data_IF_792636585585
#
_entry.id   IF_792636585585
#
_cell.length_a   1.000
_cell.length_b   1.000
_cell.length_c   1.000
_cell.angle_alpha   90.00
_cell.angle_beta   90.00
_cell.angle_gamma   90.00
#
_symmetry.space_group_name_H-M   'P 1'
#
loop_
_entity.id
_entity.type
_entity.pdbx_description
1 polymer ?
#
# COMPACT_ATOMS: atom_id res chain seq x y z
N UNK A 1 39.44 15.33 -6.51
CA UNK A 1 40.13 16.25 -6.28
C UNK A 1 41.57 15.93 -5.73
N UNK A 2 42.42 16.41 -5.57
CA UNK A 2 44.28 16.25 -4.83
C UNK A 2 43.79 17.14 -3.61
N UNK A 3 44.58 16.45 -2.37
CA UNK A 3 45.32 17.33 -1.25
C UNK A 3 45.90 18.06 -1.53
N UNK A 4 45.24 19.27 -0.81
CA UNK A 4 46.09 20.19 -0.77
C UNK A 4 47.53 20.54 0.31
N UNK A 5 47.85 19.10 1.26
CA UNK A 5 49.13 19.00 1.76
C UNK A 5 49.99 18.02 0.72
N UNK A 6 50.09 17.19 0.34
CA UNK A 6 50.56 16.15 -0.23
C UNK A 6 50.46 15.74 -1.64
N UNK A 7 49.98 16.23 -2.51
CA UNK A 7 49.38 16.56 -3.86
C UNK A 7 48.04 15.61 -4.05
N UNK A 8 48.20 14.24 -3.27
CA UNK A 8 47.55 13.25 -3.85
C UNK A 8 46.21 12.61 -4.47
N UNK A 9 45.84 12.23 -5.31
CA UNK A 9 44.38 12.22 -5.47
C UNK A 9 43.28 11.79 -4.34
N UNK A 10 42.35 12.34 -4.42
CA UNK A 10 41.47 11.69 -3.16
C UNK A 10 40.34 11.23 -3.77
N UNK A 11 39.71 9.78 -3.08
CA UNK A 11 38.57 9.59 -3.65
C UNK A 11 37.54 10.96 -3.20
N UNK A 12 36.25 11.03 -4.10
CA UNK A 12 35.01 11.83 -4.06
C UNK A 12 34.66 11.38 -2.42
N UNK A 13 34.13 12.80 -1.83
CA UNK A 13 33.92 12.82 -0.76
C UNK A 13 34.43 12.14 0.82
N UNK A 14 35.75 12.64 0.27
CA UNK A 14 36.46 12.15 1.44
C UNK A 14 36.95 13.47 2.56
N UNK A 15 36.66 13.64 3.96
CA UNK A 15 36.93 14.54 4.56
C UNK A 15 38.88 14.52 4.90
N UNK A 16 39.23 12.83 4.84
CA UNK A 16 40.30 13.48 5.63
C UNK A 16 41.42 12.71 4.38
N UNK A 17 42.57 13.48 4.27
CA UNK A 17 43.45 12.25 3.12
C UNK A 17 43.76 10.95 3.75
N UNK A 18 43.78 9.86 3.28
CA UNK A 18 43.92 8.91 3.34
C UNK A 18 45.81 8.49 3.65
N UNK A 19 46.91 9.12 2.74
CA UNK A 19 48.08 8.94 2.83
C UNK A 19 48.67 9.81 3.76
N UNK A 20 48.13 11.30 3.93
CA UNK A 20 48.86 11.98 4.75
C UNK A 20 48.48 12.41 5.97
N UNK A 21 46.68 12.39 6.30
CA UNK A 21 45.81 12.59 6.85
C UNK A 21 45.31 14.02 7.60
N UNK A 22 45.74 14.84 6.23
CA UNK A 22 45.14 16.21 6.42
C UNK A 22 44.04 16.33 6.20
N UNK A 23 42.99 17.28 6.65
CA UNK A 23 41.38 17.45 6.70
C UNK A 23 41.69 18.24 5.21
N UNK A 24 40.83 17.85 4.53
CA UNK A 24 40.82 18.28 3.41
C UNK A 24 38.82 18.72 3.12
N UNK A 25 38.65 20.41 3.78
CA UNK A 25 36.99 20.70 3.80
C UNK A 25 36.41 20.36 2.43
N UNK A 26 35.14 19.86 2.96
CA UNK A 26 34.17 20.03 1.59
C UNK A 26 34.46 21.46 0.85
N UNK A 27 34.50 21.81 -0.57
CA UNK A 27 34.24 22.21 -1.31
C UNK A 27 33.01 23.13 -0.52
N UNK A 28 32.98 24.49 -0.56
CA UNK A 28 32.10 25.20 -0.32
C UNK A 28 30.91 24.89 -1.25
N UNK A 29 29.90 24.92 -0.81
CA UNK A 29 28.76 25.23 -1.96
C UNK A 29 29.04 25.88 -2.68
N UNK A 30 29.17 27.35 -2.47
CA UNK A 30 29.72 28.27 -3.68
C UNK A 30 30.49 27.73 -4.80
N UNK A 31 31.49 26.52 -4.49
CA UNK A 31 32.33 26.60 -5.50
C UNK A 31 32.25 25.08 -5.88
N UNK A 32 30.98 24.34 -6.35
CA UNK A 32 30.11 23.36 -6.64
C UNK A 32 30.01 23.55 -7.90
N UNK A 33 30.36 22.85 -9.10
CA UNK A 33 29.57 23.46 -10.24
C UNK A 33 27.76 22.86 -10.10
N UNK A 34 26.88 23.19 -10.87
CA UNK A 34 25.48 23.08 -10.78
C UNK A 34 24.94 21.67 -10.77
N UNK A 35 25.53 20.95 -11.34
CA UNK A 35 25.58 19.14 -11.92
C UNK A 35 26.10 18.81 -10.33
N UNK A 36 26.99 19.25 -9.64
CA UNK A 36 27.88 18.61 -8.63
C UNK A 36 26.48 18.83 -7.53
N UNK A 37 26.13 20.08 -7.32
CA UNK A 37 25.10 20.99 -6.64
C UNK A 37 23.69 20.03 -6.53
N UNK A 38 22.83 19.52 -7.77
CA UNK A 38 21.89 18.57 -8.19
C UNK A 38 22.09 17.12 -7.55
N UNK A 39 23.37 16.67 -7.88
CA UNK A 39 23.40 15.75 -7.24
C UNK A 39 23.71 15.18 -5.96
N UNK A 40 24.05 16.35 -5.35
CA UNK A 40 24.36 15.99 -3.69
C UNK A 40 23.19 16.52 -3.28
N UNK A 41 22.39 17.29 -3.38
CA UNK A 41 21.16 18.20 -2.83
C UNK A 41 20.29 16.57 -3.46
N UNK A 42 20.63 16.00 -4.67
CA UNK A 42 19.46 15.00 -4.99
C UNK A 42 19.74 13.17 -4.50
N UNK A 43 20.87 13.22 -3.52
CA UNK A 43 20.87 11.93 -2.65
C UNK A 43 20.73 12.19 -1.59
N UNK A 44 21.04 13.43 -0.88
CA UNK A 44 20.29 13.93 0.80
C UNK A 44 19.02 14.22 0.24
N UNK A 45 18.22 14.40 -0.73
CA UNK A 45 16.90 14.60 -0.44
C UNK A 45 16.38 13.00 -0.51
N UNK A 46 16.81 12.11 -1.75
CA UNK A 46 16.68 10.50 -1.61
C UNK A 46 17.30 10.38 -0.31
N UNK A 47 17.64 10.08 0.24
CA UNK A 47 18.21 9.54 1.76
C UNK A 47 17.27 9.62 2.51
N UNK A 48 16.82 11.44 2.77
CA UNK A 48 16.05 11.96 3.55
C UNK A 48 14.60 11.85 2.89
N UNK A 49 14.32 11.33 1.91
CA UNK A 49 13.00 10.67 1.24
C UNK A 49 12.87 9.38 1.73
N UNK A 50 13.60 8.52 1.81
CA UNK A 50 13.71 7.53 2.44
C UNK A 50 13.84 7.51 3.94
N UNK A 51 14.19 8.30 4.50
CA UNK A 51 14.21 8.19 6.19
C UNK A 51 12.92 9.00 6.00
N UNK A 52 12.04 10.06 5.53
CA UNK A 52 10.82 10.90 4.93
C UNK A 52 9.88 9.39 4.76
N UNK A 53 10.71 8.14 4.16
CA UNK A 53 9.12 7.65 3.96
C UNK A 53 9.47 6.32 5.12
N UNK A 54 10.44 5.87 5.32
CA UNK A 54 10.81 5.26 6.67
C UNK A 54 9.98 5.92 8.37
N UNK A 55 10.64 7.02 7.96
CA UNK A 55 10.25 7.64 9.56
C UNK A 55 9.35 8.87 9.54
N UNK A 56 8.88 9.26 8.62
CA UNK A 56 7.77 9.83 8.49
C UNK A 56 6.64 9.32 7.20
N UNK A 57 6.57 8.27 6.62
CA UNK A 57 5.14 7.28 6.78
C UNK A 57 4.57 7.56 8.39
N UNK A 58 3.43 8.99 8.04
CA UNK A 58 3.04 9.18 9.38
C UNK A 58 3.02 7.33 10.11
N UNK A 59 3.86 7.23 11.10
CA UNK A 59 3.03 6.26 12.16
C UNK A 59 2.52 7.18 12.77
N UNK A 60 1.35 7.87 12.31
CA UNK A 60 0.40 7.85 12.90
C UNK A 60 0.53 6.24 14.13
N UNK A 61 0.94 6.48 15.31
CA UNK A 61 0.99 5.67 15.53
C UNK A 61 -0.01 4.21 15.76
N UNK A 62 0.43 3.39 14.92
CA UNK A 62 -0.85 2.55 14.22
C UNK A 62 -2.35 2.44 14.95
N UNK A 63 -1.79 2.06 16.43
CA UNK A 63 -2.87 1.95 17.54
C UNK A 63 -2.90 3.25 17.59
N UNK A 64 -3.03 4.21 17.89
CA UNK A 64 -3.76 5.92 17.99
C UNK A 64 -4.81 5.97 16.45
N UNK A 65 -4.59 5.64 15.39
CA UNK A 65 -5.07 5.85 14.04
C UNK A 65 -6.11 4.60 14.27
N UNK A 66 -5.83 3.54 14.57
CA UNK A 66 -6.99 2.20 14.58
C UNK A 66 -7.67 1.68 16.22
N UNK A 67 -7.26 3.04 17.28
CA UNK A 67 -8.26 3.64 18.13
C UNK A 67 -9.40 4.89 17.97
N UNK A 68 -8.90 5.70 17.06
CA UNK A 68 -9.53 6.85 16.23
C UNK A 68 -10.78 5.94 15.60
N UNK A 69 -10.24 5.27 14.84
CA UNK A 69 -11.06 4.31 13.54
C UNK A 69 -11.98 3.42 14.39
N UNK A 70 -11.56 2.93 15.40
CA UNK A 70 -12.55 1.85 15.93
C UNK A 70 -13.56 2.06 16.83
N UNK A 71 -13.24 4.15 17.29
CA UNK A 71 -14.28 4.86 18.05
C UNK A 71 -15.53 5.33 16.94
N UNK A 72 -15.46 5.44 15.63
CA UNK A 72 -15.95 5.71 14.42
C UNK A 72 -16.88 4.77 13.82
N UNK A 73 -17.06 3.73 14.01
CA UNK A 73 -17.78 2.70 13.38
C UNK A 73 -18.46 1.76 14.51
N UNK A 74 -19.80 2.25 14.49
CA UNK A 74 -20.83 1.10 15.49
C UNK A 74 -20.90 0.11 14.74
N UNK A 75 -21.19 -0.83 15.82
CA UNK A 75 -21.90 -2.35 15.85
C UNK A 75 -22.40 -2.22 14.52
N UNK A 76 -23.69 -1.40 13.97
CA UNK A 76 -24.78 -1.07 13.31
C UNK A 76 -24.28 -0.78 12.64
N UNK A 77 -23.10 -0.05 11.94
CA UNK A 77 -22.78 0.85 10.51
C UNK A 77 -22.07 -0.63 10.37
N UNK A 78 -21.07 -1.33 10.91
CA UNK A 78 -19.63 -2.36 10.77
C UNK A 78 -21.00 -3.39 9.81
N UNK A 79 -22.39 -3.40 10.75
CA UNK A 79 -23.53 -4.88 10.34
C UNK A 79 -23.81 -4.19 8.90
N UNK A 80 -24.26 -3.11 8.61
CA UNK A 80 -25.04 -2.47 7.89
C UNK A 80 -23.77 -2.25 6.31
N UNK A 81 -22.66 -1.68 6.64
CA UNK A 81 -21.46 -1.84 5.71
C UNK A 81 -21.37 -3.20 4.96
N UNK A 82 -20.77 -4.34 6.07
CA UNK A 82 -20.93 -5.99 5.48
C UNK A 82 -21.91 -6.05 4.55
N UNK A 83 -22.82 -5.94 5.08
CA UNK A 83 -24.07 -6.37 4.13
C UNK A 83 -23.82 -5.62 2.49
N UNK A 84 -24.03 -4.58 2.84
CA UNK A 84 -23.28 -3.47 1.42
C UNK A 84 -22.56 -3.82 0.70
N UNK A 85 -21.61 -4.14 0.99
CA UNK A 85 -20.14 -4.72 0.41
C UNK A 85 -20.38 -6.40 0.26
N UNK A 86 -21.21 -7.04 0.78
CA UNK A 86 -21.43 -8.61 0.41
C UNK A 86 -22.02 -8.44 -1.01
N UNK A 87 -22.94 -7.54 -1.13
CA UNK A 87 -24.11 -7.63 -2.10
C UNK A 87 -23.31 -6.40 -3.02
N UNK A 88 -22.53 -5.72 -3.21
CA UNK A 88 -22.30 -4.43 -4.29
C UNK A 88 -21.19 -4.12 -3.89
N UNK A 89 -20.24 -4.65 -3.47
CA UNK A 89 -19.13 -4.21 -2.96
C UNK A 89 -17.66 -5.36 -3.33
N UNK A 90 -16.54 -5.08 -3.37
CA UNK A 90 -15.43 -5.90 -3.41
C UNK A 90 -14.29 -5.62 -2.42
N UNK A 91 -13.90 -6.71 -2.34
CA UNK A 91 -12.62 -6.47 -1.46
C UNK A 91 -11.33 -7.37 -1.64
N UNK A 92 -10.22 -7.11 -1.15
CA UNK A 92 -9.06 -8.11 -1.74
C UNK A 92 -7.39 -7.23 -1.77
N UNK A 93 -6.88 -7.80 -2.55
CA UNK A 93 -5.73 -6.47 -2.57
C UNK A 93 -5.62 -6.34 -4.23
N UNK A 94 -5.02 -5.63 -4.44
CA UNK A 94 -4.84 -4.50 -5.66
C UNK A 94 -2.78 -4.47 -5.38
N UNK A 95 -2.23 -4.54 -7.02
CA UNK A 95 -1.04 -4.29 -7.14
C UNK A 95 -0.87 -2.72 -7.35
N UNK A 96 0.03 -2.30 -6.52
CA UNK A 96 0.28 -0.75 -6.85
C UNK A 96 2.02 -0.62 -7.77
N UNK A 97 2.13 0.81 -8.28
CA UNK A 97 3.12 1.51 -9.26
C UNK A 97 3.29 2.06 -8.37
N UNK A 98 4.21 3.19 -7.61
CA UNK A 98 4.34 3.77 -7.29
C UNK A 98 5.35 4.86 -8.01
N UNK A 99 5.38 6.02 -8.56
CA UNK A 99 6.45 6.52 -9.05
C UNK A 99 7.06 7.85 -8.30
N UNK A 100 7.98 8.13 -8.38
CA UNK A 100 8.75 8.92 -7.66
C UNK A 100 9.84 9.87 -8.29
N UNK A 101 9.91 11.50 -7.80
CA UNK A 101 11.12 12.28 -8.66
C UNK A 101 11.91 11.99 -10.13
N UNK A 102 10.87 12.79 -10.67
CA UNK A 102 10.73 12.62 -12.59
C UNK A 102 12.07 13.53 -12.41
N UNK A 103 12.92 12.81 -13.38
CA UNK A 103 14.22 13.71 -13.77
C UNK A 103 14.39 13.15 -15.24
N UNK A 104 14.33 14.52 -15.88
CA UNK A 104 14.41 14.24 -17.57
C UNK A 104 13.94 12.53 -18.16
N UNK A 105 12.44 12.98 -18.19
CA UNK A 105 11.55 12.06 -18.55
C UNK A 105 11.36 10.77 -18.09
N UNK A 106 12.35 10.39 -17.07
CA UNK A 106 12.67 8.95 -16.31
C UNK A 106 11.87 9.09 -14.84
N UNK A 107 11.69 7.99 -13.55
CA UNK A 107 11.59 8.13 -12.55
C UNK A 107 12.39 7.61 -11.80
N UNK A 108 13.09 8.33 -10.90
CA UNK A 108 14.44 8.16 -10.64
C UNK A 108 14.03 6.62 -9.01
N UNK A 109 12.74 6.52 -8.93
CA UNK A 109 11.90 5.66 -8.18
C UNK A 109 10.76 5.23 -8.65
N UNK A 110 10.93 3.78 -9.08
CA UNK A 110 9.63 2.96 -9.11
C UNK A 110 9.28 1.73 -7.97
N UNK A 111 8.35 1.99 -6.77
CA UNK A 111 8.46 1.35 -5.87
C UNK A 111 6.58 0.33 -6.37
N UNK A 112 7.05 -1.11 -6.20
CA UNK A 112 5.70 -2.14 -6.69
C UNK A 112 5.50 -2.76 -5.74
N UNK A 113 4.24 -2.07 -4.97
CA UNK A 113 4.34 -3.34 -3.95
C UNK A 113 2.28 -3.45 -4.17
N UNK A 114 1.68 -4.17 -2.93
CA UNK A 114 0.05 -4.52 -3.14
C UNK A 114 -0.23 -4.08 -1.93
N UNK A 115 -1.50 -3.59 -2.00
CA UNK A 115 -2.34 -3.22 -0.90
C UNK A 115 -3.87 -3.69 -0.63
N UNK A 116 -4.65 -4.04 0.40
CA UNK A 116 -5.58 -4.18 0.76
C UNK A 116 -6.73 -3.14 0.42
N UNK A 117 -7.24 -3.62 -0.21
CA UNK A 117 -8.45 -2.56 -0.37
C UNK A 117 -10.10 -3.05 -0.34
N UNK A 118 -11.38 -2.10 -0.27
CA UNK A 118 -12.24 -2.44 -0.14
C UNK A 118 -12.87 -1.13 -1.28
N UNK A 119 -13.93 -1.77 -2.27
CA UNK A 119 -14.65 -0.80 -3.03
C UNK A 119 -16.05 -1.43 -3.04
N UNK A 120 -17.27 -0.16 -3.36
CA UNK A 120 -18.19 -0.54 -3.21
C UNK A 120 -19.06 0.83 -4.67
N UNK A 121 -19.60 0.53 -5.31
CA UNK A 121 -19.91 1.05 -6.57
C UNK A 121 -21.41 0.98 -6.92
N UNK A 122 -21.97 1.58 -7.04
CA UNK A 122 -23.83 1.49 -7.36
C UNK A 122 -23.79 2.50 -8.70
N UNK A 123 -24.91 2.13 -9.34
CA UNK A 123 -25.73 3.51 -9.86
C UNK A 123 -25.67 5.04 -9.62
N UNK A 124 -25.21 5.63 -9.75
CA UNK A 124 -25.41 7.06 -9.35
C UNK A 124 -26.98 7.41 -9.04
N UNK A 125 -27.45 7.31 -10.11
CA UNK A 125 -29.06 7.47 -10.34
C UNK A 125 -29.99 7.40 -9.02
N UNK A 126 -29.71 6.11 -8.93
CA UNK A 126 -30.41 5.07 -7.99
C UNK A 126 -29.79 4.97 -6.66
N UNK A 127 -28.44 4.96 -6.35
CA UNK A 127 -28.26 4.84 -5.19
C UNK A 127 -27.34 5.52 -4.66
N UNK A 128 -26.84 7.26 -5.07
CA UNK A 128 -26.33 8.24 -4.35
C UNK A 128 -26.23 8.31 -3.28
N UNK A 129 -27.42 8.29 -2.43
CA UNK A 129 -27.44 8.52 -0.77
C UNK A 129 -26.76 7.53 0.07
N UNK A 130 -27.24 5.85 -0.40
CA UNK A 130 -26.10 4.55 0.00
C UNK A 130 -24.80 4.86 -0.05
N UNK A 131 -24.37 4.96 -1.26
CA UNK A 131 -22.54 5.46 -1.23
C UNK A 131 -22.21 6.15 -0.51
N UNK A 132 -23.05 7.44 -0.50
CA UNK A 132 -22.32 8.74 0.38
C UNK A 132 -22.49 8.06 1.78
N UNK A 133 -23.60 7.63 2.40
CA UNK A 133 -23.79 7.25 3.71
C UNK A 133 -22.68 6.31 3.97
N UNK A 134 -22.11 4.98 2.73
CA UNK A 134 -20.94 4.43 2.71
C UNK A 134 -19.44 5.00 3.32
N UNK A 135 -19.26 6.21 2.72
CA UNK A 135 -18.23 7.29 2.42
C UNK A 135 -18.05 7.57 3.47
N UNK A 136 -19.29 8.16 4.31
CA UNK A 136 -19.13 8.57 5.84
C UNK A 136 -19.20 7.66 7.10
N UNK A 137 -19.09 6.27 6.52
CA UNK A 137 -18.94 5.23 7.77
C UNK A 137 -17.48 5.46 7.21
N UNK A 138 -16.93 5.23 6.17
CA UNK A 138 -15.43 4.60 5.82
C UNK A 138 -15.00 5.84 5.90
N UNK A 139 -14.99 7.13 6.15
CA UNK A 139 -14.64 8.18 6.03
C UNK A 139 -13.45 8.57 5.34
N UNK A 140 -14.16 8.26 3.93
CA UNK A 140 -13.57 8.72 2.35
C UNK A 140 -14.23 9.52 1.72
N UNK A 141 -13.82 10.25 0.63
CA UNK A 141 -14.61 10.82 -0.42
C UNK A 141 -15.45 9.78 -1.40
N UNK A 142 -16.43 9.60 -2.03
CA UNK A 142 -17.65 9.10 -2.54
C UNK A 142 -17.01 9.54 -4.17
N UNK A 143 -16.73 9.24 -5.24
CA UNK A 143 -16.81 9.75 -6.70
C UNK A 143 -17.28 9.25 -7.37
N UNK A 144 -17.56 10.12 -8.57
CA UNK A 144 -18.42 9.55 -10.02
C UNK A 144 -17.47 9.10 -11.23
N UNK A 145 -17.76 7.97 -11.56
CA UNK A 145 -16.91 7.94 -12.32
C UNK A 145 -17.86 7.12 -13.83
N UNK A 146 -17.74 7.07 -15.12
CA UNK A 146 -18.45 6.90 -15.89
C UNK A 146 -18.22 5.75 -16.23
N UNK A 147 -18.83 4.57 -16.78
CA UNK A 147 -18.62 3.23 -16.83
C UNK A 147 -19.39 3.29 -18.51
N UNK A 148 -18.45 2.57 -19.39
CA UNK A 148 -19.19 2.13 -20.33
C UNK A 148 -20.06 0.86 -20.14
N UNK A 149 -21.20 0.30 -20.43
CA UNK A 149 -22.04 -0.85 -20.43
C UNK A 149 -22.45 -0.71 -21.81
N UNK A 150 -22.05 -2.03 -22.72
CA UNK A 150 -22.98 -2.07 -23.97
C UNK A 150 -22.58 -0.69 -24.52
N UNK A 151 -23.55 -0.24 -25.26
CA UNK A 151 -23.50 0.73 -25.99
C UNK A 151 -23.66 2.64 -25.50
N UNK A 152 -23.92 1.82 -24.41
CA UNK A 152 -24.42 3.12 -23.40
C UNK A 152 -22.92 3.57 -22.09
N UNK A 153 -22.88 5.07 -21.34
CA UNK A 153 -22.72 5.10 -20.71
C UNK A 153 -23.23 5.76 -19.21
N UNK A 154 -23.32 4.55 -17.91
CA UNK A 154 -24.20 5.17 -16.98
C UNK A 154 -22.52 5.66 -15.77
N UNK A 155 -23.09 6.48 -15.73
CA UNK A 155 -22.54 7.33 -14.11
C UNK A 155 -22.52 5.91 -13.06
N UNK A 156 -21.57 6.00 -12.19
CA UNK A 156 -21.57 5.12 -11.02
C UNK A 156 -20.68 5.91 -9.97
N UNK A 157 -21.77 5.83 -8.78
CA UNK A 157 -20.76 6.37 -7.25
C UNK A 157 -20.74 5.24 -7.27
N UNK A 158 -18.89 5.96 -6.03
CA UNK A 158 -17.93 4.98 -5.84
C UNK A 158 -17.45 5.52 -4.61
N UNK A 159 -17.40 4.49 -3.82
CA UNK A 159 -16.47 4.45 -2.79
C UNK A 159 -15.06 3.63 -2.54
N UNK A 160 -14.19 3.99 -2.27
CA UNK A 160 -13.05 3.09 -2.41
C UNK A 160 -12.23 3.50 -0.43
N UNK A 161 -11.71 2.51 -0.32
CA UNK A 161 -10.58 2.60 0.63
C UNK A 161 -9.45 2.07 0.59
N UNK A 162 -7.87 1.78 0.83
CA UNK A 162 -6.95 1.30 0.36
C UNK A 162 -6.16 1.31 1.77
N UNK A 163 -5.45 -0.14 2.02
CA UNK A 163 -4.08 0.38 2.78
C UNK A 163 -4.41 -0.25 4.20
N UNK A 164 -3.99 0.26 5.61
CA UNK A 164 -4.57 0.37 6.31
C UNK A 164 -5.88 0.42 6.89
N UNK A 165 -6.72 1.44 6.43
CA UNK A 165 -8.19 1.99 6.13
C UNK A 165 -9.05 0.78 5.92
N UNK A 166 -8.73 -0.20 4.51
CA UNK A 166 -9.45 -0.76 4.71
C UNK A 166 -9.19 -2.31 5.63
N UNK A 167 -8.38 -2.43 6.17
CA UNK A 167 -7.85 -3.76 6.64
C UNK A 167 -8.88 -3.16 8.51
N UNK A 168 -8.63 -2.60 8.72
CA UNK A 168 -9.49 -1.62 9.87
C UNK A 168 -11.09 -2.45 9.75
N UNK A 169 -11.49 -1.73 8.68
CA UNK A 169 -13.00 -2.01 8.62
C UNK A 169 -13.25 -3.22 8.45
N UNK A 170 -12.60 -4.02 7.73
CA UNK A 170 -12.74 -5.53 7.06
C UNK A 170 -12.79 -6.02 8.38
N UNK A 171 -11.51 -5.62 9.63
CA UNK A 171 -11.72 -6.07 10.81
C UNK A 171 -12.82 -6.14 11.58
N UNK A 172 -13.78 -4.70 11.62
CA UNK A 172 -14.87 -4.49 12.19
C UNK A 172 -16.16 -5.30 11.26
N UNK A 173 -16.29 -4.86 10.53
CA UNK A 173 -16.97 -6.08 9.53
C UNK A 173 -16.87 -7.34 9.78
N UNK A 174 -15.78 -8.28 9.77
CA UNK A 174 -15.69 -9.08 9.95
C UNK A 174 -16.93 -10.14 10.25
N UNK A 175 -17.10 -10.01 11.67
CA UNK A 175 -18.39 -11.11 12.03
C UNK A 175 -19.78 -11.15 11.25
N UNK A 176 -19.96 -9.75 10.61
CA UNK A 176 -21.12 -9.68 9.83
C UNK A 176 -20.94 -10.35 8.50
N UNK A 177 -19.89 -9.78 8.03
CA UNK A 177 -19.26 -10.75 6.38
C UNK A 177 -20.31 -12.53 6.22
N UNK A 178 -20.73 -12.70 5.38
CA UNK A 178 -21.18 -13.54 4.70
C UNK A 178 -20.39 -14.21 3.24
N UNK A 179 -20.50 -13.61 2.37
CA UNK A 179 -19.84 -14.04 0.97
C UNK A 179 -18.64 -13.12 1.31
N UNK A 180 -17.90 -12.33 1.31
CA UNK A 180 -16.77 -11.75 1.47
C UNK A 180 -15.96 -12.99 2.57
N UNK A 181 -16.35 -12.97 3.58
CA UNK A 181 -15.88 -13.32 4.67
C UNK A 181 -14.79 -14.18 4.79
N UNK A 182 -14.46 -15.12 4.11
CA UNK A 182 -13.37 -15.79 3.86
C UNK A 182 -12.20 -14.99 3.44
N UNK A 183 -12.67 -14.37 2.26
CA UNK A 183 -11.56 -13.00 1.52
C UNK A 183 -11.00 -12.14 2.63
N UNK A 184 -11.85 -11.55 3.75
CA UNK A 184 -11.80 -10.83 4.66
C UNK A 184 -10.75 -11.08 5.40
N UNK A 185 -10.50 -12.89 6.07
CA UNK A 185 -9.78 -13.11 7.14
C UNK A 185 -8.80 -13.66 6.24
N UNK A 186 -8.82 -13.80 4.42
CA UNK A 186 -7.15 -14.01 4.21
C UNK A 186 -6.76 -12.82 3.94
N UNK A 187 -7.38 -11.37 3.53
CA UNK A 187 -6.62 -9.93 3.74
C UNK A 187 -6.19 -9.92 5.32
N UNK A 188 -6.81 -10.16 6.13
CA UNK A 188 -6.69 -9.20 7.76
C UNK A 188 -5.16 -10.61 7.71
N UNK A 189 -4.99 -12.06 7.03
CA UNK A 189 -3.84 -12.58 7.67
C UNK A 189 -2.58 -12.08 6.58
N UNK A 190 -2.55 -11.98 5.39
CA UNK A 190 -1.69 -11.31 4.42
C UNK A 190 -0.97 -10.13 5.26
N UNK A 191 -1.72 -9.16 5.39
CA UNK A 191 -1.27 -8.08 5.55
C UNK A 191 -1.26 -7.58 7.26
N UNK A 192 -1.21 -8.80 7.87
CA UNK A 192 -0.91 -8.72 9.41
C UNK A 192 0.52 -7.61 10.07
N UNK A 193 1.80 -7.91 9.08
CA UNK A 193 2.61 -7.09 9.60
C UNK A 193 3.12 -5.68 8.72
N UNK A 194 2.39 -5.96 7.62
CA UNK A 194 2.74 -4.89 6.72
C UNK A 194 1.26 -4.80 5.60
N UNK A 195 1.03 -3.37 5.73
CA UNK A 195 0.21 -2.98 4.79
C UNK A 195 0.62 -3.20 3.27
N UNK A 196 1.89 -2.77 3.00
CA UNK A 196 2.28 -2.56 1.39
C UNK A 196 3.19 -3.63 1.63
N UNK A 197 3.30 -4.82 1.57
CA UNK A 197 4.59 -5.92 0.98
C UNK A 197 4.70 -5.74 -0.54
N UNK A 198 6.01 -6.27 -1.01
CA UNK A 198 6.70 -5.99 -2.16
C UNK A 198 5.95 -6.64 -2.94
N UNK A 199 5.64 -5.94 -4.40
CA UNK A 199 4.97 -7.03 -5.15
C UNK A 199 4.98 -8.39 -5.42
N UNK A 200 6.50 -8.70 -5.66
CA UNK A 200 7.21 -9.75 -5.81
C UNK A 200 6.85 -11.12 -4.92
N UNK A 201 7.08 -10.64 -3.42
CA UNK A 201 6.33 -11.62 -2.37
C UNK A 201 5.13 -11.95 -2.39
N UNK A 202 4.60 -10.69 -2.31
CA UNK A 202 3.18 -11.10 -2.52
C UNK A 202 2.64 -12.14 -3.62
N UNK A 203 3.08 -11.94 -5.15
CA UNK A 203 2.37 -12.54 -5.90
C UNK A 203 2.77 -13.86 -5.99
N UNK A 204 4.16 -13.87 -5.38
CA UNK A 204 4.63 -15.41 -4.86
C UNK A 204 3.78 -16.39 -3.77
N UNK A 205 3.83 -15.25 -2.83
CA UNK A 205 2.89 -15.99 -1.75
C UNK A 205 1.17 -16.59 -2.24
N UNK A 206 0.56 -15.64 -2.83
CA UNK A 206 -0.51 -15.62 -4.23
C UNK A 206 -0.38 -17.46 -4.84
N UNK A 207 0.56 -17.08 -5.68
CA UNK A 207 1.10 -18.49 -6.22
C UNK A 207 1.12 -19.74 -5.95
N UNK A 208 1.78 -19.55 -4.72
CA UNK A 208 1.69 -20.48 -3.64
C UNK A 208 0.76 -21.07 -3.18
N UNK A 209 -0.24 -20.10 -2.54
CA UNK A 209 -1.70 -20.41 -2.00
C UNK A 209 -2.38 -21.30 -3.58
N UNK A 210 -2.37 -20.55 -4.07
CA UNK A 210 -3.68 -21.29 -5.57
C UNK A 210 -3.03 -21.74 -6.37
N UNK A 211 -1.55 -21.90 -6.60
CA UNK A 211 -1.16 -22.83 -7.28
C UNK A 211 -0.39 -21.80 -9.08
N UNK A 212 -0.95 -20.60 -9.20
CA UNK A 212 -0.77 -19.76 -10.26
C UNK A 212 -1.01 -18.14 -9.28
N UNK A 213 -1.03 -16.99 -9.99
CA UNK A 213 -1.23 -16.01 -9.54
C UNK A 213 -2.60 -15.75 -9.43
N UNK A 214 -3.59 -14.72 -8.91
CA UNK A 214 -4.97 -14.64 -9.04
C UNK A 214 -5.28 -13.38 -8.70
N UNK A 215 -6.00 -13.01 -9.25
CA UNK A 215 -6.56 -11.29 -9.21
C UNK A 215 -7.68 -11.87 -7.53
N UNK A 216 -7.84 -10.35 -6.86
CA UNK A 216 -8.85 -11.03 -5.68
C UNK A 216 -9.97 -11.46 -5.95
N UNK A 217 -10.56 -11.18 -7.35
CA UNK A 217 -12.15 -11.76 -7.41
C UNK A 217 -12.09 -13.00 -7.82
N UNK A 218 -10.62 -13.44 -8.70
CA UNK A 218 -10.99 -14.88 -8.95
C UNK A 218 -11.16 -15.85 -7.53
N UNK A 219 -9.54 -15.25 -7.06
CA UNK A 219 -9.25 -16.13 -5.77
C UNK A 219 -10.30 -16.31 -4.82
N UNK A 220 -11.71 -15.00 -4.71
CA UNK A 220 -12.99 -14.98 -3.72
C UNK A 220 -14.05 -16.25 -4.27
N UNK A 221 -13.90 -16.43 -5.18
CA UNK A 221 -14.53 -17.29 -6.10
C UNK A 221 -14.54 -19.17 -5.55
N UNK A 222 -13.06 -19.15 -5.52
CA UNK A 222 -12.07 -20.09 -5.50
C UNK A 222 -12.55 -20.29 -3.62
N UNK A 223 -12.26 -18.86 -3.01
CA UNK A 223 -12.15 -19.56 -1.14
C UNK A 223 -13.83 -19.48 -0.95
N UNK A 224 -15.28 -19.03 -1.38
CA UNK A 224 -16.22 -19.58 -1.87
C UNK A 224 -16.46 -21.29 -2.33
N UNK A 225 -16.36 -21.90 -3.19
CA UNK A 225 -16.39 -22.95 -3.23
C UNK A 225 -15.23 -24.33 -2.09
N UNK A 226 -14.56 -23.57 -1.56
CA UNK A 226 -14.28 -24.13 -0.04
C UNK A 226 -14.81 -24.72 0.80
N UNK A 227 -15.15 -26.05 1.54
CA UNK A 227 -15.50 -26.72 2.65
C UNK A 227 -14.87 -25.82 3.94
N UNK A 228 -15.57 -25.48 5.03
CA UNK A 228 -14.75 -25.34 6.05
C UNK A 228 -13.37 -25.88 6.29
N UNK A 229 -13.52 -27.13 6.70
CA UNK A 229 -11.60 -27.73 6.76
C UNK A 229 -11.26 -27.55 5.61
N UNK A 230 -11.69 -27.40 4.18
CA UNK A 230 -10.58 -26.94 3.45
C UNK A 230 -9.85 -25.59 3.48
N UNK A 231 -11.05 -24.87 3.88
CA UNK A 231 -10.17 -23.26 4.38
C UNK A 231 -9.37 -23.16 5.49
N UNK A 232 -9.68 -24.12 6.50
CA UNK A 232 -9.20 -24.09 7.71
C UNK A 232 -7.67 -24.64 7.61
N UNK A 233 -7.45 -25.56 6.52
CA UNK A 233 -6.05 -25.69 6.04
C UNK A 233 -5.39 -25.02 4.96
N UNK A 234 -6.30 -24.19 4.15
CA UNK A 234 -5.81 -23.38 3.52
C UNK A 234 -5.53 -22.05 4.35
N UNK A 235 -5.74 -21.68 5.37
CA UNK A 235 -5.54 -19.87 6.20
C UNK A 235 -4.27 -20.57 6.94
N UNK A 236 -4.01 -21.90 6.92
CA UNK A 236 -3.43 -22.34 8.13
C UNK A 236 -1.46 -22.42 7.35
N UNK A 237 -2.02 -22.49 5.92
CA UNK A 237 -0.60 -22.86 4.79
C UNK A 237 -0.52 -21.06 4.61
N UNK A 238 -1.24 -19.95 4.51
CA UNK A 238 -1.53 -18.67 3.98
C UNK A 238 -0.52 -17.98 5.73
N UNK A 239 -1.35 -18.43 6.72
CA UNK A 239 -0.35 -18.06 7.79
C UNK A 239 1.42 -18.43 7.76
N UNK A 240 1.48 -19.90 7.77
CA UNK A 240 2.92 -20.28 6.98
C UNK A 240 3.50 -19.55 6.11
N UNK A 241 3.24 -19.52 4.75
CA UNK A 241 3.87 -18.65 3.80
C UNK A 241 4.09 -16.74 3.79
N UNK A 242 3.02 -16.04 4.81
CA UNK A 242 3.03 -14.94 5.39
C UNK A 242 3.92 -14.81 6.29
N UNK A 243 4.18 -15.68 7.41
CA UNK A 243 5.41 -15.69 8.35
C UNK A 243 6.97 -15.62 7.49
N UNK A 244 7.14 -16.40 6.62
CA UNK A 244 8.48 -16.73 5.76
C UNK A 244 8.73 -15.43 4.54
N UNK A 245 7.68 -15.01 4.01
CA UNK A 245 7.53 -14.03 2.60
C UNK A 245 7.25 -12.71 2.93
N UNK A 246 5.89 -12.35 3.95
CA UNK A 246 5.47 -10.94 4.36
C UNK A 246 5.91 -10.21 5.57
N UNK A 247 6.49 -10.76 6.28
CA UNK A 247 7.01 -10.46 7.59
C UNK A 247 8.49 -9.60 7.35
N UNK A 248 9.27 -9.73 6.10
CA UNK A 248 10.78 -9.06 6.50
C UNK A 248 10.18 -7.57 5.46
#
# INVERSE_FOLDING_TARGET
>A
MKCKSCGSKLPSGSDFCPICGAWNPPIPMEMLSDEEHLNMESEWFAEACMQMMEENLPYINEVEFDNKMQELITPEDARWLALLIDTEGSLGWILFTWRGNRINKEYRYVYHYSEPYISIGMSERESKATIDEASRIMTTKAYTIKRPINTEFRLERTVRVDGAKALTIMKQCLPHFVKNKRMAQLCLTLFKYRINPSRENFVKVIAELFGKYLKAEEANDILLDMTPTQFENFMRKAENLRDKYLRI
#
